data_IF_653456109627
#
_entry.id   IF_653456109627
#
_cell.length_a   1.000
_cell.length_b   1.000
_cell.length_c   1.000
_cell.angle_alpha   90.00
_cell.angle_beta   90.00
_cell.angle_gamma   90.00
#
_symmetry.space_group_name_H-M   'P 1'
#
loop_
_entity.id
_entity.type
_entity.pdbx_description
1 polymer ?
#
# COMPACT_ATOMS: atom_id res chain seq x y z
N UNK A 1 -1.76 22.83 -6.44
CA UNK A 1 -2.60 21.47 -6.42
C UNK A 1 -2.43 21.15 -7.75
N UNK A 2 -3.23 19.48 -8.03
CA UNK A 2 -3.31 19.66 -9.24
C UNK A 2 -4.34 19.83 -10.08
N UNK A 3 -5.01 20.47 -9.27
CA UNK A 3 -6.32 21.16 -10.24
C UNK A 3 -7.36 19.85 -10.44
N UNK A 4 -7.32 18.54 -9.56
CA UNK A 4 -7.90 17.71 -9.91
C UNK A 4 -9.42 17.78 -9.35
N UNK A 5 -10.85 18.09 -9.90
CA UNK A 5 -11.77 17.45 -9.42
C UNK A 5 -12.04 16.37 -8.68
N UNK A 6 -12.34 16.35 -7.31
CA UNK A 6 -12.24 14.71 -6.61
C UNK A 6 -14.04 14.57 -6.95
N UNK A 7 -14.71 15.57 -6.83
CA UNK A 7 -15.93 15.08 -7.04
C UNK A 7 -16.51 14.27 -8.60
N UNK A 8 -15.52 14.03 -9.39
CA UNK A 8 -15.67 13.44 -10.63
C UNK A 8 -15.23 12.36 -10.94
N UNK A 9 -14.14 11.41 -9.35
CA UNK A 9 -13.52 10.76 -9.23
C UNK A 9 -14.83 9.71 -9.41
N UNK A 10 -13.89 8.30 -10.13
CA UNK A 10 -15.06 7.32 -10.28
C UNK A 10 -14.59 6.14 -9.41
N UNK A 11 -12.91 5.98 -9.42
CA UNK A 11 -12.30 5.06 -9.03
C UNK A 11 -11.62 5.33 -7.60
N UNK A 12 -11.19 5.19 -6.72
CA UNK A 12 -10.25 5.34 -5.66
C UNK A 12 -9.38 3.80 -5.16
N UNK A 13 -7.73 3.75 -5.17
CA UNK A 13 -7.16 2.75 -4.94
C UNK A 13 -6.72 3.26 -3.83
N UNK A 14 -6.63 2.06 -2.68
CA UNK A 14 -5.94 2.32 -1.58
C UNK A 14 -4.66 1.19 -0.86
N UNK A 15 -3.45 1.62 -1.25
CA UNK A 15 -2.24 1.06 -1.41
C UNK A 15 -2.17 0.39 0.08
N UNK A 16 -2.49 0.73 1.41
CA UNK A 16 -2.61 -0.11 2.43
C UNK A 16 -3.09 0.74 3.46
N UNK A 17 -3.36 0.23 4.14
CA UNK A 17 -4.16 0.78 5.96
C UNK A 17 -3.63 1.64 6.91
N UNK A 18 -2.40 2.34 6.90
CA UNK A 18 -1.65 2.89 7.31
C UNK A 18 -2.47 4.52 7.60
N UNK A 19 -2.45 5.29 8.30
CA UNK A 19 -3.00 6.46 8.47
C UNK A 19 -2.72 7.55 7.59
N UNK A 20 -1.26 7.34 7.73
CA UNK A 20 -1.06 8.32 6.42
C UNK A 20 -1.26 8.61 4.92
N UNK A 21 -1.36 7.23 4.40
CA UNK A 21 -2.50 6.98 3.37
C UNK A 21 -3.68 7.25 2.98
N UNK A 22 -4.64 6.01 4.27
CA UNK A 22 -5.40 6.19 4.22
C UNK A 22 -6.51 7.50 5.16
N UNK A 23 -5.89 8.18 5.99
CA UNK A 23 -6.56 9.22 6.60
C UNK A 23 -7.35 10.44 6.05
N UNK A 24 -7.28 10.38 4.45
CA UNK A 24 -7.45 11.80 3.93
C UNK A 24 -8.90 11.09 3.31
N UNK A 25 -9.15 9.81 3.70
CA UNK A 25 -10.72 9.20 2.99
C UNK A 25 -11.78 9.76 3.24
N UNK A 26 -11.88 9.64 4.41
CA UNK A 26 -13.45 10.40 4.80
C UNK A 26 -13.53 11.58 3.98
N UNK A 27 -12.92 12.19 4.17
CA UNK A 27 -12.72 14.01 3.66
C UNK A 27 -13.42 13.62 2.06
N UNK A 28 -12.34 12.88 1.46
CA UNK A 28 -12.73 12.60 0.45
C UNK A 28 -14.33 11.67 -0.08
N UNK A 29 -14.77 11.17 0.49
CA UNK A 29 -16.26 10.55 0.63
C UNK A 29 -17.40 11.37 0.99
N UNK A 30 -17.18 12.43 1.55
CA UNK A 30 -17.76 13.04 1.66
C UNK A 30 -17.95 14.39 0.71
N UNK A 31 -16.91 14.41 -0.04
CA UNK A 31 -16.67 15.53 -1.25
C UNK A 31 -17.43 14.43 -3.10
N UNK A 32 -17.08 13.45 -2.64
CA UNK A 32 -17.23 12.42 -3.69
C UNK A 32 -18.56 10.99 -3.36
N UNK A 33 -19.90 11.33 -4.10
CA UNK A 33 -20.77 10.37 -3.72
C UNK A 33 -20.69 9.58 -4.49
N UNK A 34 -19.82 9.20 -5.53
CA UNK A 34 -19.85 8.13 -6.43
C UNK A 34 -18.82 7.30 -6.45
N UNK A 35 -17.58 7.40 -6.10
CA UNK A 35 -16.62 6.63 -6.15
C UNK A 35 -16.63 5.33 -5.25
N UNK A 36 -16.34 4.15 -6.08
CA UNK A 36 -15.71 3.20 -5.07
C UNK A 36 -14.37 3.25 -5.05
N UNK A 37 -14.11 2.66 -3.70
CA UNK A 37 -12.71 2.82 -2.81
C UNK A 37 -12.33 1.15 -2.94
N UNK A 38 -11.40 0.85 -3.51
CA UNK A 38 -10.13 -0.35 -3.82
C UNK A 38 -9.57 -0.66 -2.64
N UNK A 39 -9.81 -1.68 -1.77
CA UNK A 39 -8.74 -1.99 -0.87
C UNK A 39 -8.49 -3.22 -0.57
N UNK A 40 -7.77 -3.87 -0.18
CA UNK A 40 -7.45 -5.28 0.57
C UNK A 40 -8.03 -5.32 1.78
N UNK A 41 -8.52 -6.71 1.66
CA UNK A 41 -9.63 -7.17 2.46
C UNK A 41 -9.10 -6.77 3.98
N UNK A 42 -7.73 -6.72 4.88
CA UNK A 42 -7.19 -7.08 5.88
C UNK A 42 -7.12 -5.73 6.23
N UNK A 43 -7.38 -4.31 5.11
CA UNK A 43 -7.07 -2.94 5.89
C UNK A 43 -7.66 -2.80 7.09
N UNK A 44 -8.95 -3.54 8.03
CA UNK A 44 -9.23 -3.50 9.12
C UNK A 44 -8.95 -4.14 10.43
N UNK A 45 -7.66 -4.55 10.10
CA UNK A 45 -6.49 -4.94 10.97
C UNK A 45 -5.95 -4.34 11.95
N UNK A 46 -5.42 -4.07 13.18
CA UNK A 46 -5.06 -3.20 14.13
C UNK A 46 -3.70 -2.70 14.27
N UNK A 47 -3.25 -2.11 13.17
CA UNK A 47 -1.97 -1.41 12.65
C UNK A 47 -1.25 -0.75 13.95
N UNK A 48 -0.07 -0.77 14.39
CA UNK A 48 0.46 0.16 15.22
C UNK A 48 1.89 0.25 14.72
N UNK A 49 2.73 1.75 15.28
CA UNK A 49 3.85 1.86 15.33
C UNK A 49 4.12 1.68 16.77
N UNK A 50 5.18 0.63 17.00
CA UNK A 50 5.45 0.37 18.49
C UNK A 50 7.04 0.83 18.71
N UNK A 51 7.42 1.34 19.50
CA UNK A 51 8.89 1.60 19.82
C UNK A 51 9.20 2.23 21.26
N UNK A 52 10.26 1.93 22.17
CA UNK A 52 10.83 1.77 23.40
C UNK A 52 9.85 3.37 24.21
N UNK A 53 9.35 4.22 23.62
CA UNK A 53 8.78 5.36 23.90
C UNK A 53 7.17 5.58 23.33
N UNK A 54 6.44 4.37 22.36
CA UNK A 54 5.62 4.72 22.05
C UNK A 54 4.98 3.87 21.20
N UNK A 55 3.69 3.73 22.04
CA UNK A 55 2.78 2.63 21.00
C UNK A 55 1.51 3.48 20.67
N UNK A 56 1.13 3.90 19.41
CA UNK A 56 0.39 4.59 18.51
C UNK A 56 -0.33 3.54 17.46
N UNK A 57 -1.91 3.54 17.36
CA UNK A 57 -2.52 3.30 16.59
C UNK A 57 -2.16 3.92 15.16
N UNK A 58 -2.14 3.36 14.17
CA UNK A 58 -1.65 3.67 12.49
C UNK A 58 -2.45 2.95 11.42
N UNK A 59 -3.67 2.48 12.21
CA UNK A 59 -4.86 1.95 11.05
C UNK A 59 -5.44 2.79 10.26
N UNK A 60 -6.38 2.00 10.07
CA UNK A 60 -8.12 3.08 9.74
C UNK A 60 -8.78 3.37 10.75
N UNK A 61 -9.03 4.42 10.57
CA UNK A 61 -10.42 5.51 11.17
C UNK A 61 -11.97 4.70 11.39
N UNK A 62 -12.39 3.76 11.94
CA UNK A 62 -13.44 3.45 12.49
C UNK A 62 -14.79 4.28 11.89
N UNK A 63 -14.56 5.34 11.75
CA UNK A 63 -15.51 6.49 10.99
C UNK A 63 -15.87 5.76 9.63
N UNK A 64 -14.61 5.29 8.89
CA UNK A 64 -14.70 4.87 7.44
C UNK A 64 -15.80 3.60 7.47
N UNK A 65 -16.25 3.02 8.50
CA UNK A 65 -17.21 1.78 8.29
C UNK A 65 -18.61 2.07 8.04
N UNK A 66 -18.67 3.73 8.07
CA UNK A 66 -20.17 4.07 7.24
C UNK A 66 -20.21 4.83 6.13
N UNK A 67 -19.15 4.33 5.65
CA UNK A 67 -18.98 3.96 4.02
C UNK A 67 -18.64 2.94 3.63
N UNK A 68 -18.97 1.45 3.94
CA UNK A 68 -18.55 0.38 3.57
C UNK A 68 -19.45 -0.05 2.18
N UNK A 69 -20.44 0.62 1.65
CA UNK A 69 -21.16 0.49 0.59
C UNK A 69 -20.64 0.73 0.02
N UNK A 70 -19.44 1.64 -0.36
CA UNK A 70 -18.54 2.53 -1.20
C UNK A 70 -17.20 1.34 -1.35
N UNK A 71 -17.15 0.59 -0.60
CA UNK A 71 -15.65 -0.04 -0.17
C UNK A 71 -15.79 -1.53 -1.20
N UNK A 72 -14.67 -1.67 -1.83
CA UNK A 72 -14.72 -2.81 -2.68
C UNK A 72 -13.49 -3.70 -2.15
N UNK A 73 -13.75 -4.70 -1.69
CA UNK A 73 -12.69 -5.36 -0.71
C UNK A 73 -11.61 -6.48 -1.86
N UNK A 74 -10.64 -6.34 -2.12
CA UNK A 74 -9.83 -7.04 -2.96
C UNK A 74 -8.83 -8.31 -2.35
N UNK A 75 -8.50 -9.38 -3.03
CA UNK A 75 -7.27 -10.12 -2.15
C UNK A 75 -6.65 -10.92 -3.27
N UNK A 76 -5.56 -11.03 -3.19
CA UNK A 76 -4.83 -12.12 -4.34
C UNK A 76 -4.94 -10.62 -5.33
N UNK A 77 -4.68 -11.93 -7.22
CA UNK A 77 -4.69 -11.16 -8.48
C UNK A 77 -6.18 -10.76 -9.03
N UNK A 78 -6.53 -9.55 -9.02
CA UNK A 78 -8.53 -9.41 -9.59
C UNK A 78 -8.07 -8.56 -10.49
N UNK A 79 -8.45 -8.64 -11.87
CA UNK A 79 -8.50 -7.59 -12.96
C UNK A 79 -9.91 -6.92 -12.84
N UNK A 80 -9.82 -5.36 -12.52
CA UNK A 80 -10.71 -4.96 -12.05
C UNK A 80 -11.49 -4.31 -13.37
N UNK A 81 -10.83 -4.03 -14.34
CA UNK A 81 -11.78 -3.80 -15.74
C UNK A 81 -10.35 -4.44 -16.64
N UNK A 82 -10.21 -3.31 -18.37
CA UNK A 82 -9.49 -4.06 -19.00
C UNK A 82 -8.26 -3.14 -18.90
N UNK A 83 -7.73 -2.14 -18.04
CA UNK A 83 -7.09 -1.44 -18.16
C UNK A 83 -6.41 -1.80 -16.45
N UNK A 84 -6.97 -2.32 -15.37
CA UNK A 84 -7.27 -2.20 -14.12
C UNK A 84 -6.79 -3.55 -13.69
N UNK A 85 -5.64 -3.62 -12.84
CA UNK A 85 -5.31 -4.77 -12.43
C UNK A 85 -4.75 -4.73 -10.82
N UNK A 86 -5.50 -5.07 -9.72
CA UNK A 86 -4.74 -5.39 -8.62
C UNK A 86 -4.00 -6.48 -7.85
N UNK A 87 -3.11 -6.64 -7.24
CA UNK A 87 -2.47 -7.72 -6.67
C UNK A 87 -1.82 -7.39 -5.34
N UNK A 88 -1.94 -8.27 -3.78
CA UNK A 88 -2.14 -8.05 -2.98
C UNK A 88 -1.12 -9.39 -2.77
N UNK A 89 -0.96 -9.39 -1.36
CA UNK A 89 -0.16 -11.07 -0.85
C UNK A 89 1.35 -11.05 -1.39
N UNK A 90 2.20 -10.58 -1.19
CA UNK A 90 3.44 -10.39 -1.95
C UNK A 90 4.49 -11.42 -1.50
N UNK A 91 4.73 -12.16 -2.24
CA UNK A 91 5.77 -13.07 -1.16
C UNK A 91 7.19 -12.56 -1.22
N UNK A 92 8.22 -13.56 -0.14
CA UNK A 92 9.48 -12.99 -0.48
C UNK A 92 9.81 -11.97 0.56
N UNK A 93 11.37 -11.52 0.51
CA UNK A 93 11.13 -10.41 1.84
C UNK A 93 13.08 -10.14 1.20
N UNK A 94 13.33 -10.79 0.10
CA UNK A 94 14.40 -10.10 -0.60
C UNK A 94 14.62 -8.07 -0.54
N UNK A 95 16.20 -8.04 -0.06
CA UNK A 95 16.07 -6.65 0.38
C UNK A 95 14.72 -6.03 1.19
N UNK A 96 14.50 -6.74 2.44
CA UNK A 96 13.49 -6.33 3.37
C UNK A 96 14.51 -5.12 4.20
N UNK A 97 13.28 -3.66 3.93
CA UNK A 97 13.53 -2.63 4.89
C UNK A 97 13.92 -2.99 6.48
N UNK A 98 14.56 -2.51 6.96
CA UNK A 98 14.45 -2.40 8.81
C UNK A 98 13.76 -1.19 9.17
N UNK A 99 12.98 -0.46 8.71
CA UNK A 99 12.44 0.87 8.64
C UNK A 99 11.16 0.10 8.68
N UNK A 100 10.37 -1.10 8.63
CA UNK A 100 9.41 -1.44 8.73
C UNK A 100 9.70 -2.29 10.67
N UNK A 101 10.85 -2.32 11.25
CA UNK A 101 10.70 -2.88 12.26
C UNK A 101 10.11 -2.47 13.47
N UNK A 102 9.66 -1.04 13.36
CA UNK A 102 8.73 -0.72 14.28
C UNK A 102 7.03 -0.76 13.84
N UNK A 103 6.83 -1.06 12.98
CA UNK A 103 5.49 -1.57 12.58
C UNK A 103 4.88 -3.01 12.90
N UNK A 104 3.49 -3.05 13.70
CA UNK A 104 2.90 -4.36 14.36
C UNK A 104 1.93 -4.38 13.61
N UNK A 105 1.34 -5.35 14.07
CA UNK A 105 -0.35 -5.62 13.77
C UNK A 105 -0.46 -6.52 15.12
N UNK A 106 -1.51 -5.82 15.78
CA UNK A 106 -1.93 -6.28 17.67
C UNK A 106 -3.00 -7.48 16.75
N UNK A 107 -2.54 -8.81 17.70
CA UNK A 107 -3.17 -9.65 17.48
C UNK A 107 -3.51 -10.58 19.04
N UNK A 108 -4.72 -10.69 19.63
CA UNK A 108 -5.05 -11.22 21.08
C UNK A 108 -4.55 -9.04 21.78
N UNK A 109 -3.72 -10.24 23.04
CA UNK A 109 -3.08 -8.70 23.37
C UNK A 109 -1.15 -8.80 23.09
N UNK A 110 -1.18 -9.53 21.94
CA UNK A 110 0.86 -9.29 21.67
C UNK A 110 0.62 -8.44 20.21
N UNK A 111 1.79 -8.29 20.15
CA UNK A 111 2.22 -6.92 18.99
C UNK A 111 3.38 -7.56 18.11
N UNK A 112 2.89 -8.84 17.50
CA UNK A 112 3.90 -9.02 16.63
C UNK A 112 4.79 -8.29 15.37
N UNK A 113 5.47 -8.41 14.60
CA UNK A 113 5.67 -7.87 13.65
C UNK A 113 4.28 -7.50 12.43
N UNK A 114 3.97 -6.59 11.78
CA UNK A 114 3.63 -6.57 10.70
C UNK A 114 3.91 -6.88 9.23
N UNK A 115 3.18 -8.03 8.62
CA UNK A 115 2.90 -9.05 7.62
C UNK A 115 2.93 -8.02 6.03
N UNK A 116 2.09 -7.04 6.44
CA UNK A 116 1.87 -6.25 5.29
C UNK A 116 0.55 -6.67 4.56
N UNK A 117 0.35 -7.88 5.17
CA UNK A 117 -1.09 -8.49 4.76
C UNK A 117 -2.18 -7.19 4.01
N UNK A 118 -2.57 -6.10 4.65
CA UNK A 118 -3.29 -5.00 4.04
C UNK A 118 -2.53 -4.71 2.86
N UNK A 119 -1.38 -4.45 2.07
CA UNK A 119 -0.80 -3.79 1.35
C UNK A 119 -1.26 -4.44 -0.03
N UNK A 120 -1.88 -3.67 -1.04
CA UNK A 120 -1.88 -4.04 -2.04
C UNK A 120 -1.68 -2.89 -3.30
N UNK A 121 -1.13 -3.41 -4.40
CA UNK A 121 -0.92 -2.75 -5.83
C UNK A 121 -1.31 -2.85 -6.79
N UNK A 122 -1.34 -1.66 -7.81
CA UNK A 122 -1.98 -1.21 -9.12
C UNK A 122 -1.32 -1.70 -10.17
N UNK A 123 -1.45 -2.18 -11.31
CA UNK A 123 -1.24 -2.03 -12.47
C UNK A 123 -2.27 -1.63 -13.21
N UNK A 124 -1.85 -0.37 -14.16
CA UNK A 124 -2.41 0.00 -15.19
C UNK A 124 -1.89 0.13 -16.23
N UNK A 125 -3.10 -0.80 -17.25
CA UNK A 125 -2.76 -0.69 -18.91
C UNK A 125 -3.30 0.07 -19.81
N UNK A 126 -2.38 1.10 -20.40
CA UNK A 126 -2.85 1.98 -21.66
C UNK A 126 -2.21 1.31 -22.60
N UNK A 127 -2.79 1.87 -23.78
CA UNK A 127 -1.91 1.28 -24.78
C UNK A 127 -1.13 0.78 -25.24
N UNK A 128 -0.75 -0.54 -24.74
CA UNK A 128 0.12 -1.70 -24.21
C UNK A 128 1.32 -1.61 -23.56
N UNK A 129 1.38 -0.75 -22.77
CA UNK A 129 1.99 0.05 -21.79
C UNK A 129 1.25 -0.42 -20.02
N UNK A 130 2.00 -0.89 -19.18
CA UNK A 130 1.81 -0.93 -18.01
C UNK A 130 2.21 -0.36 -16.88
N UNK A 131 1.93 1.05 -16.06
CA UNK A 131 2.65 1.21 -14.74
C UNK A 131 2.08 0.76 -13.57
N UNK A 132 3.51 -0.11 -12.95
CA UNK A 132 2.72 -0.31 -11.64
C UNK A 132 3.00 0.95 -10.59
N UNK A 133 1.68 0.81 -9.53
CA UNK A 133 1.83 1.88 -8.44
C UNK A 133 1.46 1.04 -7.02
N UNK A 134 2.48 1.09 -7.01
CA UNK A 134 2.54 0.69 -5.05
C UNK A 134 3.25 2.06 -3.98
N UNK A 135 2.36 1.88 -2.84
CA UNK A 135 1.96 2.89 -1.93
C UNK A 135 4.05 2.95 -1.10
N UNK A 136 3.89 2.71 -0.16
CA UNK A 136 4.80 2.61 0.37
C UNK A 136 5.81 1.73 0.63
N UNK A 137 5.47 0.26 -0.62
CA UNK A 137 6.54 -1.08 -0.97
C UNK A 137 6.81 -1.32 0.66
N UNK A 138 6.48 -1.46 1.26
CA UNK A 138 6.44 -2.04 2.69
C UNK A 138 6.60 -3.97 2.43
N UNK A 139 6.08 -4.57 1.85
CA UNK A 139 6.87 -6.04 1.14
C UNK A 139 8.23 -5.46 0.41
N UNK A 140 8.27 -4.83 0.36
CA UNK A 140 9.82 -4.35 -0.59
C UNK A 140 9.59 -4.03 -2.32
N UNK A 141 10.14 -3.15 -2.79
CA UNK A 141 9.70 -3.07 -4.28
C UNK A 141 10.52 -4.08 -4.99
N UNK A 142 11.49 -4.87 -4.58
CA UNK A 142 12.02 -5.42 -5.39
C UNK A 142 10.98 -6.66 -5.12
N UNK A 143 10.39 -7.33 -4.69
CA UNK A 143 9.42 -8.48 -4.27
C UNK A 143 8.75 -8.18 -5.14
N UNK A 144 7.63 -6.69 -4.59
CA UNK A 144 6.59 -6.16 -5.69
C UNK A 144 6.49 -6.52 -6.84
N UNK A 145 7.84 -5.74 -7.65
CA UNK A 145 8.39 -6.10 -9.14
C UNK A 145 8.19 -7.48 -9.54
N UNK A 146 8.58 -8.09 -8.71
CA UNK A 146 8.46 -9.67 -9.03
C UNK A 146 7.49 -9.95 -9.30
N UNK A 147 6.71 -9.50 -8.34
CA UNK A 147 5.36 -10.10 -8.25
C UNK A 147 4.41 -9.53 -9.38
N UNK A 148 4.52 -8.42 -9.74
CA UNK A 148 3.75 -7.72 -10.85
C UNK A 148 4.49 -8.14 -12.52
N UNK A 149 5.90 -8.53 -12.19
CA UNK A 149 6.36 -9.42 -13.44
C UNK A 149 5.49 -10.82 -13.53
N UNK A 150 5.33 -11.36 -12.40
CA UNK A 150 4.83 -12.81 -12.88
C UNK A 150 3.22 -12.83 -13.45
N UNK A 151 2.06 -11.47 -12.34
CA UNK A 151 1.24 -11.10 -13.15
C UNK A 151 1.11 -10.86 -14.59
N UNK A 152 1.95 -10.08 -14.72
CA UNK A 152 2.19 -9.55 -16.33
C UNK A 152 2.62 -9.94 -17.73
N UNK A 153 3.69 -11.19 -16.88
CA UNK A 153 4.19 -11.97 -18.02
C UNK A 153 5.87 -11.26 -18.26
N UNK A 154 6.24 -10.38 -17.94
CA UNK A 154 7.19 -9.26 -18.29
C UNK A 154 6.78 -7.96 -17.35
N UNK A 155 8.11 -7.19 -17.65
CA UNK A 155 8.14 -6.74 -16.41
C UNK A 155 7.57 -4.97 -16.90
N UNK A 156 7.17 -4.59 -15.91
CA UNK A 156 6.10 -2.88 -16.12
C UNK A 156 6.87 -2.21 -16.95
N UNK A 157 6.06 -0.76 -17.72
CA UNK A 157 7.07 0.01 -18.47
C UNK A 157 7.23 1.02 -17.38
N UNK A 158 6.93 1.50 -16.13
CA UNK A 158 7.05 2.37 -15.16
C UNK A 158 6.97 1.70 -14.05
N UNK A 159 7.16 2.10 -12.98
CA UNK A 159 6.88 2.62 -11.37
C UNK A 159 7.20 3.65 -11.11
N UNK A 160 5.80 3.69 -10.26
CA UNK A 160 5.40 4.70 -9.26
C UNK A 160 5.35 4.31 -7.82
N UNK A 161 5.99 4.17 -7.18
CA UNK A 161 6.53 3.81 -5.50
C UNK A 161 7.06 4.79 -4.77
N UNK A 162 6.76 4.94 -3.23
CA UNK A 162 7.84 4.60 -2.20
C UNK A 162 8.68 3.61 -2.01
N UNK A 163 9.57 3.45 -1.05
CA UNK A 163 11.00 2.35 -1.29
C UNK A 163 10.37 2.28 0.97
N UNK A 164 9.83 3.10 1.22
CA UNK A 164 10.38 2.79 2.96
C UNK A 164 11.74 2.81 3.29
N UNK A 165 12.08 3.15 3.08
CA UNK A 165 14.16 2.67 3.45
C UNK A 165 14.58 4.38 4.30
N UNK A 166 13.41 4.62 4.93
CA UNK A 166 13.02 5.82 6.14
C UNK A 166 12.48 5.69 7.43
N UNK A 167 12.80 5.20 8.34
CA UNK A 167 12.13 5.15 9.46
C UNK A 167 11.89 6.39 10.37
N UNK A 168 10.69 7.03 10.45
CA UNK A 168 10.49 8.39 10.67
C UNK A 168 10.43 8.57 12.51
N UNK A 169 9.80 7.31 12.71
CA UNK A 169 9.21 7.01 14.08
C UNK A 169 10.87 6.62 15.48
N UNK A 170 12.22 6.61 14.59
CA UNK A 170 13.03 6.28 14.70
C UNK A 170 14.61 7.13 14.57
N UNK A 171 14.07 8.44 13.34
CA UNK A 171 14.96 9.32 12.66
C UNK A 171 15.87 8.66 11.69
N UNK A 172 15.63 7.58 11.01
CA UNK A 172 17.17 6.34 10.65
C UNK A 172 16.67 6.19 9.08
N UNK A 173 17.80 5.97 8.36
CA UNK A 173 17.54 5.96 7.35
C UNK A 173 18.08 4.34 7.01
N UNK A 174 18.08 3.73 6.42
CA UNK A 174 18.55 2.23 6.03
C UNK A 174 20.19 2.61 5.83
N UNK A 175 20.96 1.36 5.13
CA UNK A 175 22.27 1.64 5.10
C UNK A 175 22.03 1.60 3.78
N UNK A 176 23.30 2.62 3.23
CA UNK A 176 23.55 2.83 1.97
C UNK A 176 23.95 1.48 0.88
N UNK A 177 24.40 0.70 1.48
CA UNK A 177 24.41 -0.59 1.24
C UNK A 177 23.47 -1.56 0.32
N UNK A 178 22.25 -1.30 1.52
CA UNK A 178 20.79 -1.69 1.48
C UNK A 178 20.28 -1.18 0.19
N UNK A 179 20.21 0.82 0.02
CA UNK A 179 19.68 1.65 -0.80
C UNK A 179 20.17 1.17 -2.25
N UNK A 180 21.64 0.99 -2.25
CA UNK A 180 22.36 1.24 -3.23
C UNK A 180 21.62 -0.58 -4.00
N UNK A 181 21.87 -1.38 -3.21
CA UNK A 181 21.10 -2.84 -3.80
C UNK A 181 19.53 -2.80 -4.52
N UNK A 182 19.16 -2.23 -3.66
CA UNK A 182 17.51 -1.48 -4.08
C UNK A 182 17.72 -0.66 -5.47
N UNK A 183 18.76 -0.03 -5.57
CA UNK A 183 18.71 0.91 -6.60
C UNK A 183 18.91 -0.30 -8.16
N UNK A 184 20.18 -1.10 -7.66
CA UNK A 184 20.42 -2.25 -8.79
C UNK A 184 19.33 -3.28 -9.19
N UNK A 185 18.04 -2.98 -9.01
CA UNK A 185 16.92 -3.91 -8.95
C UNK A 185 16.39 -3.19 -9.73
N UNK A 186 15.77 -2.15 -9.81
CA UNK A 186 14.98 -1.27 -10.39
C UNK A 186 15.71 -1.09 -11.59
#
# INVERSE_FOLDING_TARGET
ALSVDLTQVDIAFLSHAHNDHCGGLEAFLKLNDRAKVYMQKAVWGQYYVVTPSKCAYIGMDAVLKNYEDRFVLCDGVQKLDEELTVFSAVPGRELWSGANDTLREKIGEDYPRDTFRHEQDLLVTENGKTALFAGCAHCGIVNILKSAEDVLGRAPDAVFAGFHLYNPSLGKSEPDELVDAVGEKL
#
